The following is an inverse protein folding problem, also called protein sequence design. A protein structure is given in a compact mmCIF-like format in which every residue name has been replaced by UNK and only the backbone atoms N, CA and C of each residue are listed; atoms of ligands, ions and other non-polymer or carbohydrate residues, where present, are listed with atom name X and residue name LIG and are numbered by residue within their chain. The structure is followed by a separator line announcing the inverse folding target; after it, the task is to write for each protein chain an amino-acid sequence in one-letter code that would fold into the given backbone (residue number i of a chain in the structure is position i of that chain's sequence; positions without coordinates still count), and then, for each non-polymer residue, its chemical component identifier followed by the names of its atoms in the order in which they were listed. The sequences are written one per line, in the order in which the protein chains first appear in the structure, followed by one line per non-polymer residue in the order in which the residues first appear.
data_IF_301739626473
#
_entry.id   IF_301739626473
#
_cell.length_a   1.000
_cell.length_b   1.000
_cell.length_c   1.000
_cell.angle_alpha   90.00
_cell.angle_beta   90.00
_cell.angle_gamma   90.00
#
_symmetry.space_group_name_H-M   'P 1'
#
loop_
_entity.id
_entity.type
_entity.pdbx_description
1 polymer ?
#
# COMPACT_ATOMS: atom_id res chain seq x y z
N UNK A 1 38.06 20.64 44.45
CA UNK A 1 37.21 19.19 43.94
C UNK A 1 35.39 20.09 43.62
N UNK A 2 35.37 21.22 43.24
CA UNK A 2 34.18 21.44 42.88
C UNK A 2 33.77 21.54 41.14
N UNK A 3 34.89 21.77 40.92
CA UNK A 3 34.71 22.39 39.14
C UNK A 3 34.11 21.18 38.29
N UNK A 4 34.94 19.73 38.81
CA UNK A 4 34.57 18.74 38.23
C UNK A 4 33.10 17.93 38.06
N UNK A 5 32.38 18.13 39.27
CA UNK A 5 31.08 17.77 39.78
C UNK A 5 30.30 18.23 39.18
N UNK A 6 30.39 20.10 39.11
CA UNK A 6 29.63 20.91 38.63
C UNK A 6 29.58 20.48 36.93
N UNK A 7 30.96 20.59 36.08
CA UNK A 7 31.17 20.24 34.84
C UNK A 7 30.34 18.72 34.40
N UNK A 8 30.17 17.66 35.21
CA UNK A 8 29.59 16.50 34.93
C UNK A 8 28.12 16.74 35.43
N UNK A 9 27.49 17.27 36.15
CA UNK A 9 26.38 17.51 36.29
C UNK A 9 25.66 18.23 34.83
N UNK A 10 26.42 19.52 34.97
CA UNK A 10 25.86 19.99 33.42
C UNK A 10 25.86 19.77 32.29
N UNK A 11 27.20 18.60 32.25
CA UNK A 11 27.01 17.47 30.70
C UNK A 11 25.72 16.29 30.84
N UNK A 12 25.77 16.18 32.02
CA UNK A 12 24.42 14.91 32.18
C UNK A 12 22.86 15.44 32.08
N UNK A 13 23.03 17.00 32.35
CA UNK A 13 21.63 17.79 31.86
C UNK A 13 21.70 18.50 30.29
N UNK A 14 23.02 18.65 29.85
CA UNK A 14 23.03 18.52 28.24
C UNK A 14 21.89 17.33 27.44
N UNK A 15 22.99 16.40 27.65
CA UNK A 15 22.54 15.38 27.34
C UNK A 15 21.14 14.85 27.64
N UNK A 16 20.40 15.26 28.87
CA UNK A 16 19.13 14.43 28.79
C UNK A 16 18.23 15.70 28.31
N UNK A 17 18.62 16.64 27.89
CA UNK A 17 18.03 17.61 27.42
C UNK A 17 18.10 17.25 25.72
N UNK A 18 19.17 17.22 25.40
CA UNK A 18 19.23 16.25 24.14
C UNK A 18 18.55 15.32 23.29
N UNK A 19 18.54 14.54 24.42
CA UNK A 19 17.15 12.96 24.41
C UNK A 19 16.35 13.48 24.43
N UNK A 20 15.73 14.30 24.94
CA UNK A 20 14.25 14.78 25.10
C UNK A 20 13.77 15.33 23.79
N UNK A 21 14.82 16.25 23.44
CA UNK A 21 14.71 17.04 22.28
C UNK A 21 14.46 16.10 21.19
N UNK A 22 15.57 14.78 21.20
CA UNK A 22 15.43 13.43 19.87
C UNK A 22 14.37 12.78 19.96
N UNK A 23 13.65 12.87 21.18
CA UNK A 23 12.05 12.08 21.23
C UNK A 23 11.18 12.52 21.01
N UNK A 24 11.15 14.08 21.23
CA UNK A 24 10.02 15.05 21.14
C UNK A 24 9.67 14.96 19.77
N UNK A 25 11.07 15.11 18.64
CA UNK A 25 11.03 14.90 17.35
C UNK A 25 10.71 14.09 16.76
N UNK A 26 11.29 12.77 17.04
CA UNK A 26 10.59 11.41 16.66
C UNK A 26 9.46 11.26 17.13
N UNK A 27 8.50 11.80 17.66
CA UNK A 27 7.08 11.26 18.25
C UNK A 27 6.63 12.30 17.08
N UNK A 28 6.80 13.56 17.05
CA UNK A 28 6.08 14.05 15.44
C UNK A 28 5.80 14.14 15.15
N UNK A 29 7.56 13.44 14.38
CA UNK A 29 7.55 12.87 12.73
C UNK A 29 6.61 11.46 12.41
N UNK A 30 6.52 10.71 13.76
CA UNK A 30 5.74 9.84 13.90
C UNK A 30 4.53 10.05 13.68
N UNK A 31 3.87 10.71 14.92
CA UNK A 31 2.44 11.31 14.49
C UNK A 31 1.85 12.19 13.09
N UNK A 32 2.68 12.73 12.66
CA UNK A 32 2.61 13.27 11.00
C UNK A 32 2.56 12.23 10.11
N UNK A 33 3.35 11.33 10.24
CA UNK A 33 3.21 10.39 9.35
C UNK A 33 1.76 9.41 9.33
N UNK A 34 1.73 9.21 10.64
CA UNK A 34 -0.04 8.38 11.08
C UNK A 34 -1.23 9.08 10.42
N UNK A 35 -0.78 10.44 10.76
CA UNK A 35 -1.54 11.73 10.20
C UNK A 35 -2.42 11.27 8.54
N UNK A 36 -0.84 11.81 7.57
CA UNK A 36 -0.78 11.65 6.43
C UNK A 36 -0.99 10.01 5.87
N UNK A 37 -0.97 9.33 6.86
CA UNK A 37 -1.58 7.68 6.19
C UNK A 37 -3.08 7.52 6.65
N UNK A 38 -3.95 7.74 7.08
CA UNK A 38 -5.19 7.79 7.71
C UNK A 38 -5.50 8.91 7.17
N UNK A 39 -5.51 10.33 6.26
CA UNK A 39 -6.01 10.82 5.09
C UNK A 39 -5.45 10.06 4.00
N UNK A 40 -5.06 9.53 3.59
CA UNK A 40 -4.71 8.92 2.53
C UNK A 40 -5.98 8.04 2.33
N UNK A 41 -6.20 6.76 3.60
CA UNK A 41 -7.51 5.79 3.77
C UNK A 41 -8.42 6.69 3.75
N UNK A 42 -8.57 7.68 4.20
CA UNK A 42 -9.81 8.11 4.20
C UNK A 42 -10.17 9.06 2.82
N UNK A 43 -9.42 9.28 2.09
CA UNK A 43 -9.47 9.87 0.62
C UNK A 43 -9.98 8.08 -0.13
N UNK A 44 -9.08 7.31 0.10
CA UNK A 44 -9.57 5.75 -0.67
C UNK A 44 -10.88 5.69 -0.14
N UNK A 45 -11.42 5.85 0.93
CA UNK A 45 -13.05 5.91 0.95
C UNK A 45 -13.92 6.56 0.50
N UNK A 46 -13.25 7.82 0.70
CA UNK A 46 -13.73 9.23 0.20
C UNK A 46 -14.39 8.99 -1.73
N UNK A 47 -13.55 8.56 -2.17
CA UNK A 47 -13.48 8.22 -3.78
C UNK A 47 -14.36 7.06 -4.19
N UNK A 48 -14.51 6.08 -2.99
CA UNK A 48 -15.04 4.78 -3.42
C UNK A 48 -14.33 3.94 -3.92
N UNK A 49 -13.31 3.84 -3.68
CA UNK A 49 -12.10 2.62 -4.15
C UNK A 49 -12.24 1.59 -3.49
N UNK A 50 -12.38 1.75 -1.85
CA UNK A 50 -12.36 0.29 -1.10
C UNK A 50 -13.58 -0.25 -1.55
N UNK A 51 -14.77 0.12 -1.35
CA UNK A 51 -16.43 -0.31 -1.45
C UNK A 51 -15.74 -1.18 -3.11
N UNK A 52 -15.54 -0.27 -4.24
CA UNK A 52 -15.59 -0.92 -5.44
C UNK A 52 -14.61 -2.16 -5.79
N UNK A 53 -13.29 -2.56 -4.95
CA UNK A 53 -12.83 -3.21 -5.11
C UNK A 53 -13.15 -4.59 -4.66
N UNK A 54 -13.74 -4.40 -3.10
CA UNK A 54 -14.45 -5.64 -2.55
C UNK A 54 -15.47 -6.30 -3.46
N UNK A 55 -16.58 -5.01 -3.92
CA UNK A 55 -17.74 -5.73 -5.05
C UNK A 55 -17.21 -6.30 -5.97
N UNK A 56 -15.87 -6.02 -6.60
CA UNK A 56 -15.47 -6.44 -7.61
C UNK A 56 -14.99 -7.89 -7.14
N UNK A 57 -14.42 -8.07 -6.28
CA UNK A 57 -13.41 -9.30 -5.29
C UNK A 57 -14.93 -10.63 -5.57
N UNK A 58 -15.84 -9.85 -4.87
CA UNK A 58 -17.16 -10.73 -4.83
C UNK A 58 -17.81 -10.52 -5.63
N UNK A 59 -17.98 -10.54 -6.56
CA UNK A 59 -18.41 -10.74 -8.74
C UNK A 59 -17.62 -11.80 -9.28
N UNK A 60 -15.93 -11.55 -9.41
CA UNK A 60 -15.30 -12.32 -9.56
C UNK A 60 -15.82 -14.25 -8.91
N UNK A 61 -15.53 -13.83 -7.52
CA UNK A 61 -16.24 -15.34 -6.92
C UNK A 61 -16.96 -16.30 -7.04
N UNK A 62 -18.58 -15.61 -7.50
CA UNK A 62 -19.45 -15.66 -7.58
C UNK A 62 -19.34 -15.77 -9.19
N UNK A 63 -18.90 -15.65 -9.60
CA UNK A 63 -18.16 -16.29 -11.47
C UNK A 63 -17.39 -17.05 -11.72
N UNK A 64 -16.78 -17.52 -10.46
CA UNK A 64 -16.39 -18.57 -10.26
C UNK A 64 -14.41 -18.71 -10.34
N UNK A 65 -14.06 -17.52 -10.15
CA UNK A 65 -12.78 -16.91 -10.15
C UNK A 65 -11.86 -16.86 -8.88
N UNK A 66 -11.15 -17.81 -8.39
CA UNK A 66 -10.01 -17.32 -7.10
C UNK A 66 -9.61 -15.62 -7.43
N UNK A 67 -10.19 -14.68 -5.94
CA UNK A 67 -9.76 -13.45 -6.15
C UNK A 67 -9.63 -12.98 -4.46
N UNK A 68 -8.72 -12.13 -4.52
CA UNK A 68 -8.86 -11.76 -3.14
C UNK A 68 -8.43 -10.21 -2.53
N UNK A 69 -9.07 -9.62 -1.87
CA UNK A 69 -9.07 -8.04 -1.46
C UNK A 69 -8.45 -7.97 -0.70
N UNK A 70 -7.54 -7.29 -0.15
CA UNK A 70 -6.83 -6.78 1.05
C UNK A 70 -6.61 -5.50 0.90
N UNK A 71 -7.52 -4.84 2.80
CA UNK A 71 -6.94 -3.40 2.90
C UNK A 71 -6.12 -3.39 3.56
N UNK A 72 -5.31 -2.55 3.70
CA UNK A 72 -4.50 -1.68 4.21
C UNK A 72 -3.32 -2.40 4.75
N UNK A 73 -3.12 -3.30 4.13
CA UNK A 73 -2.18 -4.82 3.94
C UNK A 73 -0.66 -4.23 4.44
N UNK A 74 -0.15 -3.30 4.70
CA UNK A 74 0.54 -2.17 5.06
C UNK A 74 0.72 -1.55 6.27
N UNK A 75 1.44 -1.41 7.43
CA UNK A 75 1.34 -0.36 8.26
C UNK A 75 1.54 1.06 7.96
N UNK A 76 2.54 1.19 7.36
CA UNK A 76 3.49 2.40 7.38
C UNK A 76 3.43 3.32 5.90
N UNK A 77 2.20 2.64 5.58
CA UNK A 77 1.45 3.34 4.37
C UNK A 77 -0.04 3.42 4.09
N UNK A 78 -0.60 3.98 3.40
CA UNK A 78 -2.13 3.79 3.04
C UNK A 78 -1.88 2.79 2.00
N UNK A 79 -2.91 1.58 1.79
CA UNK A 79 -2.85 0.42 0.73
C UNK A 79 -3.97 -0.05 0.55
N UNK A 80 -4.59 -0.60 -0.99
CA UNK A 80 -5.21 -1.22 -1.05
C UNK A 80 -5.21 -2.23 -2.28
N UNK A 81 -5.41 -3.13 -2.45
CA UNK A 81 -5.68 -4.32 -3.14
C UNK A 81 -6.28 -5.36 -3.77
N UNK A 82 -6.59 -5.66 -4.90
CA UNK A 82 -7.04 -6.97 -5.47
C UNK A 82 -6.25 -7.82 -6.31
N UNK A 83 -6.21 -9.08 -5.82
CA UNK A 83 -5.54 -10.00 -6.56
C UNK A 83 -6.44 -11.13 -7.02
N UNK A 84 -5.96 -11.46 -8.55
CA UNK A 84 -7.14 -12.76 -8.82
C UNK A 84 -6.37 -13.61 -9.57
N UNK A 85 -7.20 -14.66 -10.23
CA UNK A 85 -6.25 -15.50 -10.62
C UNK A 85 -7.15 -15.25 -12.14
N UNK A 86 -7.17 -15.30 -13.20
CA UNK A 86 -7.50 -15.30 -14.69
C UNK A 86 -8.27 -16.43 -15.02
N UNK A 87 -7.81 -17.69 -14.51
CA UNK A 87 -8.43 -19.33 -14.95
C UNK A 87 -9.63 -19.32 -14.40
N UNK A 88 -10.79 -19.23 -14.92
CA UNK A 88 -11.87 -19.86 -13.94
C UNK A 88 -11.73 -21.06 -13.33
N UNK A 89 -11.56 -21.47 -12.13
CA UNK A 89 -11.94 -22.12 -11.32
C UNK A 89 -10.12 -22.78 -10.93
N UNK A 90 -9.59 -21.95 -11.20
CA UNK A 90 -7.90 -22.65 -10.42
C UNK A 90 -7.55 -21.69 -9.47
N UNK A 91 -6.75 -22.48 -8.51
CA UNK A 91 -6.21 -22.04 -7.18
C UNK A 91 -4.97 -21.15 -7.26
N UNK A 92 -4.65 -20.80 -6.31
CA UNK A 92 -3.35 -20.18 -6.30
C UNK A 92 -2.03 -21.64 -6.09
N UNK A 93 -1.05 -21.62 -6.83
CA UNK A 93 -0.41 -22.19 -7.19
C UNK A 93 0.37 -21.69 -6.47
N UNK A 94 1.29 -22.09 -4.94
CA UNK A 94 2.41 -21.35 -4.63
C UNK A 94 3.93 -22.14 -5.51
N UNK A 95 4.88 -20.98 -4.96
CA UNK A 95 6.31 -21.71 -5.29
C UNK A 95 6.77 -21.91 -4.03
N UNK A 96 7.95 -22.55 -5.03
CA UNK A 96 9.36 -23.10 -3.60
C UNK A 96 9.52 -21.94 -2.80
N UNK A 97 9.59 -20.47 -2.82
CA UNK A 97 9.60 -19.64 -2.21
C UNK A 97 8.60 -18.50 -1.86
N UNK A 98 7.75 -19.41 -1.73
CA UNK A 98 6.27 -18.14 -0.78
C UNK A 98 5.90 -17.53 -1.94
N UNK A 99 5.79 -17.34 -3.08
CA UNK A 99 4.96 -16.63 -3.82
C UNK A 99 4.06 -17.37 -5.15
N UNK A 100 3.13 -16.96 -5.63
CA UNK A 100 1.89 -17.36 -6.72
C UNK A 100 2.15 -17.10 -7.78
N UNK A 101 2.52 -18.68 -8.67
CA UNK A 101 3.00 -18.08 -10.39
C UNK A 101 1.66 -18.22 -10.97
N UNK A 102 0.79 -17.95 -10.64
CA UNK A 102 -0.80 -17.61 -11.44
C UNK A 102 -1.51 -16.38 -11.26
N UNK A 103 -1.11 -15.60 -10.36
CA UNK A 103 -1.83 -14.60 -9.82
C UNK A 103 -1.39 -13.53 -10.09
N UNK A 104 -2.13 -12.65 -10.40
CA UNK A 104 -2.58 -11.38 -10.99
C UNK A 104 -2.81 -10.70 -9.93
N UNK A 105 -1.49 -9.35 -9.69
CA UNK A 105 -2.04 -7.85 -8.64
C UNK A 105 -2.37 -7.01 -9.55
N UNK A 106 -3.22 -5.94 -8.35
CA UNK A 106 -3.59 -4.57 -8.89
C UNK A 106 -3.40 -3.99 -7.38
N UNK A 107 -2.63 -3.01 -7.22
CA UNK A 107 -2.52 -1.95 -5.91
C UNK A 107 -2.69 -0.84 -5.94
N UNK A 108 -2.83 0.28 -4.91
CA UNK A 108 -2.22 1.77 -4.51
C UNK A 108 -2.24 1.64 -3.73
N UNK A 109 -0.78 2.44 -3.39
CA UNK A 109 -0.34 3.21 -2.12
C UNK A 109 0.05 4.32 -2.17
N UNK A 110 -0.05 4.84 -0.96
CA UNK A 110 0.19 6.45 -0.86
C UNK A 110 1.03 6.54 0.21
N UNK A 111 2.30 7.29 0.46
CA UNK A 111 2.89 7.82 1.03
C UNK A 111 2.52 9.01 1.60
N UNK A 112 2.07 9.90 1.68
CA UNK A 112 1.52 11.31 1.98
C UNK A 112 0.76 11.47 0.76
N UNK A 113 1.29 12.29 0.28
CA UNK A 113 0.66 12.76 -1.22
C UNK A 113 0.93 12.03 -2.52
N UNK A 114 2.07 11.28 -2.28
CA UNK A 114 2.41 10.37 -3.30
C UNK A 114 1.38 9.33 -3.75
N UNK A 115 0.67 8.89 -4.80
CA UNK A 115 0.36 7.73 -5.34
C UNK A 115 0.94 6.83 -6.15
N UNK A 116 0.98 5.74 -5.95
CA UNK A 116 1.57 4.89 -6.77
C UNK A 116 0.09 3.19 -6.84
N UNK A 117 -0.17 3.47 -7.73
CA UNK A 117 -0.49 2.34 -8.66
C UNK A 117 0.20 1.26 -9.46
N UNK A 118 -0.24 0.19 -9.27
CA UNK A 118 0.80 -0.87 -9.34
C UNK A 118 0.39 -2.03 -9.82
N UNK A 119 0.75 -2.43 -10.88
CA UNK A 119 0.48 -4.08 -11.31
C UNK A 119 1.38 -5.24 -11.14
N UNK A 120 1.16 -6.53 -10.92
CA UNK A 120 2.41 -7.76 -11.79
C UNK A 120 1.54 -8.77 -11.81
N UNK A 121 1.90 -9.41 -12.39
CA UNK A 121 1.57 -11.08 -12.76
C UNK A 121 2.62 -11.75 -13.11
N UNK A 122 2.54 -12.98 -13.17
CA UNK A 122 3.29 -14.26 -13.12
C UNK A 122 4.03 -14.36 -15.06
N UNK A 123 3.24 -13.07 -15.81
CA UNK A 123 4.38 -12.74 -17.35
C UNK A 123 4.93 -11.70 -17.00
N UNK A 124 6.12 -11.14 -17.40
CA UNK A 124 6.32 -9.65 -17.27
C UNK A 124 5.59 -9.29 -17.77
N UNK A 125 5.19 -9.08 -18.63
CA UNK A 125 3.85 -8.20 -19.47
C UNK A 125 3.32 -7.64 -19.13
N UNK A 126 2.92 -8.13 -17.74
CA UNK A 126 1.66 -7.49 -16.12
C UNK A 126 2.83 -6.33 -15.65
N UNK A 127 3.73 -6.56 -15.64
CA UNK A 127 4.75 -5.16 -14.71
C UNK A 127 4.06 -3.80 -15.10
N UNK A 128 3.35 -2.80 -14.27
CA UNK A 128 3.74 -1.82 -14.67
C UNK A 128 3.09 -0.92 -13.20
N UNK A 129 3.82 0.27 -13.55
CA UNK A 129 3.85 0.97 -12.37
C UNK A 129 3.59 2.45 -12.56
N UNK A 130 2.64 3.05 -12.36
CA UNK A 130 2.52 4.48 -12.33
C UNK A 130 2.56 5.31 -10.95
N UNK A 131 3.12 6.51 -10.99
CA UNK A 131 2.76 7.40 -10.71
C UNK A 131 1.84 8.54 -10.16
N UNK A 132 1.51 8.89 -9.41
CA UNK A 132 0.05 10.15 -9.28
C UNK A 132 0.20 10.24 -8.02
N UNK A 133 -0.59 11.82 -8.04
CA UNK A 133 -0.72 12.34 -6.39
C UNK A 133 -2.02 11.99 -5.83
N UNK A 134 -2.14 11.83 -4.40
CA UNK A 134 -3.32 11.16 -3.77
C UNK A 134 -4.27 12.32 -4.77
N UNK A 135 -4.34 13.45 -4.61
CA UNK A 135 -5.41 14.34 -4.63
C UNK A 135 -5.86 14.16 -6.59
N UNK A 136 -5.08 13.30 -7.25
CA UNK A 136 -5.61 12.77 -8.69
C UNK A 136 -6.53 11.87 -8.57
N UNK A 137 -6.29 10.80 -7.49
CA UNK A 137 -7.39 9.60 -7.34
C UNK A 137 -8.59 10.20 -7.10
N UNK A 138 -9.20 9.41 -7.98
CA UNK A 138 -10.85 9.53 -8.54
C UNK A 138 -11.34 8.14 -8.82
N UNK A 139 -12.68 8.48 -9.07
CA UNK A 139 -13.34 7.14 -9.92
C UNK A 139 -13.16 6.95 -10.94
N UNK A 140 -12.43 7.42 -12.02
CA UNK A 140 -12.42 7.51 -13.05
C UNK A 140 -11.34 6.46 -13.22
N UNK A 141 -10.31 7.11 -12.24
CA UNK A 141 -8.63 7.45 -12.21
C UNK A 141 -8.56 5.28 -11.88
N UNK A 142 -8.98 5.47 -11.09
CA UNK A 142 -9.16 3.32 -10.64
C UNK A 142 -10.09 2.69 -11.14
N UNK A 143 -11.16 3.07 -11.86
CA UNK A 143 -11.45 2.02 -12.69
C UNK A 143 -10.95 1.95 -14.11
N UNK A 144 -10.09 2.62 -14.76
CA UNK A 144 -9.33 2.82 -15.90
C UNK A 144 -8.21 1.94 -15.37
N UNK A 145 -7.47 2.04 -14.19
CA UNK A 145 -6.36 1.23 -13.81
C UNK A 145 -7.16 -0.40 -13.82
N UNK A 146 -7.88 -0.41 -13.11
CA UNK A 146 -9.06 -1.88 -12.61
C UNK A 146 -9.38 -2.54 -14.48
N UNK A 147 -9.65 -1.89 -15.09
CA UNK A 147 -10.14 -2.54 -16.44
C UNK A 147 -8.87 -2.61 -17.02
N UNK A 148 -7.60 -2.09 -17.64
CA UNK A 148 -6.81 -2.20 -17.82
C UNK A 148 -5.68 -3.16 -17.34
N UNK A 149 -6.26 -3.68 -15.91
CA UNK A 149 -5.42 -4.59 -15.13
C UNK A 149 -6.01 -6.08 -15.59
N UNK A 150 -7.61 -5.98 -15.50
CA UNK A 150 -8.53 -7.35 -16.32
C UNK A 150 -8.15 -7.41 -17.71
N UNK A 151 -7.81 -6.65 -18.45
CA UNK A 151 -7.63 -6.97 -19.75
C UNK A 151 -6.69 -7.32 -20.15
N UNK A 152 -5.27 -6.80 -19.42
CA UNK A 152 -3.98 -7.18 -19.29
C UNK A 152 -3.74 -8.76 -19.05
N UNK A 153 -4.69 -9.10 -17.82
CA UNK A 153 -4.49 -10.35 -16.85
C UNK A 153 -5.52 -11.02 -18.15
N UNK A 154 -6.71 -11.31 -18.31
CA UNK A 154 -7.09 -12.26 -19.94
C UNK A 154 -6.46 -11.87 -21.15
N UNK A 155 -5.36 -11.24 -21.39
CA UNK A 155 -4.92 -11.36 -22.74
C UNK A 155 -3.77 -12.32 -22.75
N UNK A 156 -2.96 -11.99 -21.35
CA UNK A 156 -2.11 -12.88 -20.89
C UNK A 156 -1.84 -14.35 -20.58
N UNK A 157 -3.58 -14.79 -20.61
CA UNK A 157 -3.65 -16.10 -20.68
C UNK A 157 -4.13 -16.60 -22.02
N UNK A 158 -3.66 -15.88 -23.14
CA UNK A 158 -4.48 -16.54 -24.90
C UNK A 158 -3.50 -15.97 -25.26
N UNK A 159 -2.31 -15.51 -24.74
CA UNK A 159 -0.42 -15.52 -25.43
C UNK A 159 -0.20 -16.96 -25.08
#
# INVERSE_FOLDING_TARGET
MADFSKLEADIREALAQQHASKSISTAIQTSSREMLIEQARQHFRAVGLMDYLEREVADMKATGYWAKYTPNAVPDRASVSICFIPRKGEQPRVVSHGGHDNLCHLGFQSTGNDLRIYQFGPIDSLRREEQHTLIQLNSALFKAAYESFVDAAIRAMNS
#
